data_IF_675445448957
#
_entry.id   IF_675445448957
#
_cell.length_a   1.000
_cell.length_b   1.000
_cell.length_c   1.000
_cell.angle_alpha   90.00
_cell.angle_beta   90.00
_cell.angle_gamma   90.00
#
_symmetry.space_group_name_H-M   'P 1'
#
loop_
_entity.id
_entity.type
_entity.pdbx_description
1 polymer ?
#
# COMPACT_ATOMS: atom_id res chain seq x y z
N UNK A 1 12.27 -6.56 21.98
CA UNK A 1 10.29 -6.05 21.91
C UNK A 1 9.64 -7.06 21.23
N UNK A 2 10.54 -7.75 20.36
CA UNK A 2 9.71 -9.11 19.75
C UNK A 2 9.28 -10.41 20.59
N UNK A 3 10.07 -10.44 21.82
CA UNK A 3 9.40 -11.27 22.82
C UNK A 3 8.02 -10.82 23.63
N UNK A 4 7.32 -9.98 23.60
CA UNK A 4 6.28 -9.67 24.25
C UNK A 4 5.15 -10.29 24.10
N UNK A 5 5.40 -10.38 22.41
CA UNK A 5 3.74 -10.79 21.87
C UNK A 5 3.58 -12.72 21.38
N UNK A 6 4.73 -13.40 21.94
CA UNK A 6 4.85 -14.29 22.05
C UNK A 6 4.06 -15.50 22.36
N UNK A 7 3.18 -14.95 23.78
CA UNK A 7 2.40 -16.14 24.39
C UNK A 7 0.90 -16.40 24.01
N UNK A 8 0.89 -16.04 22.41
CA UNK A 8 -0.46 -16.46 22.19
C UNK A 8 -0.37 -17.91 20.71
N UNK A 9 0.85 -17.77 20.06
CA UNK A 9 0.97 -18.40 18.75
C UNK A 9 1.89 -19.93 18.88
N UNK A 10 2.94 -19.59 20.19
CA UNK A 10 3.17 -21.01 20.31
C UNK A 10 3.14 -22.35 19.46
N UNK A 11 1.58 -22.58 19.57
CA UNK A 11 1.54 -23.77 19.37
C UNK A 11 0.99 -24.17 18.06
N UNK A 12 1.70 -23.06 17.24
CA UNK A 12 1.72 -23.58 15.68
C UNK A 12 3.24 -23.33 14.70
N UNK A 13 3.59 -24.64 14.57
CA UNK A 13 4.58 -24.98 14.06
C UNK A 13 5.04 -24.45 12.76
N UNK A 14 4.67 -24.06 12.08
CA UNK A 14 4.06 -23.43 10.96
C UNK A 14 4.41 -21.79 10.83
N UNK A 15 3.77 -21.09 11.75
CA UNK A 15 4.91 -19.99 12.49
C UNK A 15 5.89 -19.74 12.83
N UNK A 16 6.46 -20.66 14.04
CA UNK A 16 7.95 -20.96 14.52
C UNK A 16 8.84 -21.11 13.41
N UNK A 17 8.13 -22.11 12.32
CA UNK A 17 9.36 -21.92 11.53
C UNK A 17 9.52 -21.03 10.41
N UNK A 18 8.46 -20.34 10.10
CA UNK A 18 8.47 -18.90 9.26
C UNK A 18 9.31 -17.65 10.47
N UNK A 19 9.18 -17.69 11.54
CA UNK A 19 9.77 -16.88 12.40
C UNK A 19 11.32 -16.92 13.02
N UNK A 20 11.66 -18.45 13.25
CA UNK A 20 13.22 -18.61 12.79
C UNK A 20 14.04 -18.56 11.87
N UNK A 21 13.20 -19.29 11.02
CA UNK A 21 13.97 -18.37 9.28
C UNK A 21 14.27 -17.09 8.54
N UNK A 22 13.78 -16.14 9.49
CA UNK A 22 13.26 -14.87 8.82
C UNK A 22 13.23 -13.37 9.53
N UNK A 23 14.68 -14.01 10.74
CA UNK A 23 14.78 -13.38 11.91
C UNK A 23 15.56 -11.32 11.05
N UNK A 24 15.73 -11.36 9.83
CA UNK A 24 16.01 -10.37 9.30
C UNK A 24 15.96 -9.76 7.92
N UNK A 25 14.30 -10.56 7.92
CA UNK A 25 14.45 -10.50 5.71
C UNK A 25 12.50 -9.52 5.98
N UNK A 26 13.04 -8.54 5.16
CA UNK A 26 11.83 -7.97 4.83
C UNK A 26 10.56 -8.73 4.57
N UNK A 27 9.09 -8.19 4.58
CA UNK A 27 7.43 -8.71 4.38
C UNK A 27 7.88 -8.88 2.90
N UNK A 28 8.41 -8.16 2.04
CA UNK A 28 8.49 -8.22 1.21
C UNK A 28 9.69 -9.48 0.47
N UNK A 29 10.49 -9.86 1.01
CA UNK A 29 10.92 -11.27 1.00
C UNK A 29 10.15 -12.31 0.87
N UNK A 30 9.02 -12.54 1.84
CA UNK A 30 8.16 -13.95 1.77
C UNK A 30 7.82 -14.48 1.08
N UNK A 31 7.55 -15.52 0.60
CA UNK A 31 6.58 -16.57 0.05
C UNK A 31 5.37 -15.40 0.06
N UNK A 32 4.50 -14.99 -0.91
CA UNK A 32 3.10 -15.00 -1.04
C UNK A 32 2.03 -15.32 0.31
N UNK A 33 2.45 -17.25 -0.06
CA UNK A 33 1.60 -18.19 1.24
C UNK A 33 2.43 -17.44 2.60
N UNK A 34 3.68 -17.09 2.97
CA UNK A 34 4.01 -16.75 3.68
C UNK A 34 3.58 -15.39 4.40
N UNK A 35 3.64 -14.03 3.67
CA UNK A 35 2.93 -13.25 3.83
C UNK A 35 1.52 -13.62 4.28
N UNK A 36 0.64 -13.82 3.65
CA UNK A 36 -0.91 -14.18 3.88
C UNK A 36 -0.88 -14.93 5.04
N UNK A 37 0.01 -15.71 5.39
CA UNK A 37 -0.21 -16.98 6.75
C UNK A 37 0.18 -15.49 8.01
N UNK A 38 1.24 -15.29 7.75
CA UNK A 38 1.96 -13.81 8.76
C UNK A 38 0.54 -12.52 9.09
N UNK A 39 0.18 -12.09 8.05
CA UNK A 39 -0.75 -11.37 7.29
C UNK A 39 -2.52 -11.39 8.76
N UNK A 40 -2.66 -13.06 8.14
CA UNK A 40 -3.83 -13.42 8.80
C UNK A 40 -3.48 -14.05 10.44
N UNK A 41 -2.76 -13.61 10.80
CA UNK A 41 -1.96 -14.07 12.34
C UNK A 41 -2.54 -13.08 13.57
N UNK A 42 -2.21 -12.69 14.61
CA UNK A 42 -1.98 -12.04 15.79
C UNK A 42 -0.91 -11.09 16.11
N UNK A 43 -0.07 -11.20 14.69
CA UNK A 43 0.86 -9.74 14.64
C UNK A 43 0.38 -8.70 14.39
N UNK A 44 0.57 -7.91 14.84
CA UNK A 44 0.19 -6.27 14.36
C UNK A 44 0.78 -5.89 13.11
N UNK A 45 2.09 -6.28 12.90
CA UNK A 45 2.13 -5.87 11.71
C UNK A 45 2.66 -7.59 10.75
N UNK A 46 2.95 -7.55 9.50
CA UNK A 46 1.75 -6.73 8.51
C UNK A 46 0.35 -6.42 8.41
N UNK A 47 0.38 -5.12 8.45
CA UNK A 47 -1.42 -4.59 8.50
C UNK A 47 -2.15 -4.20 7.41
N UNK A 48 -3.16 -3.90 7.43
CA UNK A 48 -3.78 -3.34 6.33
C UNK A 48 -2.96 -2.84 5.24
N UNK A 49 -2.12 -1.09 6.11
CA UNK A 49 -1.39 -0.35 4.85
C UNK A 49 -0.16 -1.17 4.25
N UNK A 50 0.57 -2.08 4.88
CA UNK A 50 1.33 -3.23 4.32
C UNK A 50 0.65 -4.10 2.84
N UNK A 51 -0.31 -4.60 3.28
CA UNK A 51 -1.18 -5.23 2.47
C UNK A 51 -1.91 -3.97 1.44
N UNK A 52 -2.25 -2.70 1.59
CA UNK A 52 -2.65 -2.24 0.55
C UNK A 52 -1.23 -1.77 -0.70
N UNK A 53 -0.22 -1.41 -0.24
CA UNK A 53 0.88 -1.07 -0.61
C UNK A 53 1.42 -2.07 -1.45
N UNK A 54 0.98 -3.27 -0.84
CA UNK A 54 1.39 -4.54 -2.00
C UNK A 54 0.48 -5.00 -3.36
N UNK A 55 -0.93 -4.61 -3.00
CA UNK A 55 -1.57 -4.61 -3.67
C UNK A 55 -1.58 -3.35 -4.75
N UNK A 56 -1.46 -2.12 -4.24
CA UNK A 56 -0.97 -1.48 -5.54
C UNK A 56 0.49 -1.75 -6.54
N UNK A 57 1.65 -2.59 -5.23
CA UNK A 57 2.43 -2.93 -6.19
C UNK A 57 1.96 -4.01 -7.67
N UNK A 58 1.23 -4.82 -6.88
CA UNK A 58 0.79 -6.08 -8.00
C UNK A 58 0.26 -5.01 -9.21
N UNK A 59 -0.67 -4.11 -8.70
CA UNK A 59 -1.29 -3.32 -9.62
C UNK A 59 -0.79 -2.94 -10.67
N UNK A 60 0.62 -2.05 -10.48
CA UNK A 60 1.21 -1.36 -11.31
C UNK A 60 2.00 -1.91 -12.28
N UNK A 61 2.15 -3.45 -11.57
CA UNK A 61 2.73 -4.69 -12.33
C UNK A 61 2.43 -5.09 -13.45
N UNK A 62 1.05 -5.02 -13.35
CA UNK A 62 -0.04 -5.78 -14.76
C UNK A 62 0.14 -4.62 -15.60
N UNK A 63 -0.09 -3.27 -15.37
CA UNK A 63 0.34 -2.14 -16.20
C UNK A 63 2.07 -2.34 -17.00
N UNK A 64 2.81 -2.84 -16.48
CA UNK A 64 4.17 -2.75 -16.63
C UNK A 64 4.50 -3.85 -17.60
N UNK A 65 3.05 -5.42 -17.51
CA UNK A 65 3.17 -6.26 -18.24
C UNK A 65 2.62 -5.79 -19.50
N UNK A 66 2.02 -5.24 -19.53
CA UNK A 66 1.35 -4.36 -20.83
C UNK A 66 1.92 -3.85 -21.33
N UNK A 67 3.17 -3.03 -21.02
CA UNK A 67 4.32 -1.94 -21.57
C UNK A 67 5.06 -2.83 -22.14
N UNK A 68 5.67 -3.88 -21.38
CA UNK A 68 6.77 -5.21 -21.63
C UNK A 68 6.15 -5.83 -23.16
N UNK A 69 4.82 -6.09 -22.69
CA UNK A 69 4.06 -6.90 -24.24
C UNK A 69 3.70 -5.73 -25.49
N UNK A 70 3.82 -4.61 -25.23
CA UNK A 70 4.20 -3.49 -26.48
C UNK A 70 5.05 -3.36 -26.99
N UNK A 71 6.39 -2.99 -26.22
CA UNK A 71 7.53 -2.74 -26.64
C UNK A 71 8.20 -3.89 -28.03
N UNK A 72 9.15 -3.25 -29.02
CA UNK A 72 9.71 -3.96 -29.95
C UNK A 72 8.82 -4.49 -31.01
N UNK A 73 7.06 -4.31 -30.88
CA UNK A 73 6.10 -4.43 -32.00
C UNK A 73 6.40 -3.58 -32.83
N UNK A 74 6.02 -3.91 -34.03
CA UNK A 74 5.87 -2.73 -35.19
C UNK A 74 4.75 -2.13 -35.44
N UNK A 75 3.40 -2.95 -34.65
CA UNK A 75 2.48 -2.01 -35.06
C UNK A 75 1.96 -1.42 -33.64
N UNK A 76 3.41 -0.73 -32.90
CA UNK A 76 3.41 0.13 -31.31
C UNK A 76 4.45 0.76 -32.31
N UNK A 77 5.09 0.89 -32.91
CA UNK A 77 6.20 1.74 -33.12
C UNK A 77 6.08 3.08 -33.23
N UNK A 78 4.89 3.84 -33.12
CA UNK A 78 4.68 5.28 -33.08
C UNK A 78 4.09 5.39 -31.66
N UNK A 79 4.13 4.29 -30.49
CA UNK A 79 3.98 5.14 -29.05
C UNK A 79 5.14 3.75 -28.25
N UNK A 80 6.27 3.54 -28.73
CA UNK A 80 6.87 2.85 -28.22
C UNK A 80 8.14 3.84 -27.40
N UNK A 81 8.13 5.15 -27.78
CA UNK A 81 9.20 5.95 -26.71
C UNK A 81 8.15 5.96 -25.30
N UNK A 82 6.54 6.18 -25.37
CA UNK A 82 6.38 6.50 -24.58
C UNK A 82 5.96 5.71 -23.52
N UNK A 83 5.60 4.18 -24.22
CA UNK A 83 5.65 3.27 -23.41
C UNK A 83 6.88 2.83 -22.80
N UNK A 84 8.00 2.60 -22.93
CA UNK A 84 9.31 2.85 -22.73
C UNK A 84 9.63 3.14 -21.36
N UNK A 85 9.08 5.08 -21.29
CA UNK A 85 9.19 6.06 -20.39
C UNK A 85 8.04 5.36 -19.54
N UNK A 86 7.05 4.96 -19.41
CA UNK A 86 5.92 4.53 -18.75
C UNK A 86 6.47 3.28 -18.08
N UNK A 87 7.05 2.58 -18.58
CA UNK A 87 7.62 1.13 -17.71
C UNK A 87 9.01 1.78 -16.65
N UNK A 88 10.11 2.84 -16.99
CA UNK A 88 10.71 3.08 -16.10
C UNK A 88 10.15 3.83 -15.49
N UNK A 89 9.05 4.80 -14.86
CA UNK A 89 8.08 5.00 -14.22
C UNK A 89 7.60 3.66 -13.47
N UNK A 90 6.94 2.67 -13.99
CA UNK A 90 6.04 2.00 -12.99
C UNK A 90 6.96 0.77 -12.19
N UNK A 91 8.52 0.83 -12.80
CA UNK A 91 9.73 -0.05 -12.02
C UNK A 91 9.65 0.79 -10.67
N UNK A 92 10.17 2.32 -10.83
CA UNK A 92 9.97 3.11 -10.06
C UNK A 92 8.92 3.25 -8.93
N UNK A 93 7.59 3.08 -9.18
CA UNK A 93 6.45 3.01 -8.32
C UNK A 93 6.76 1.46 -7.78
N UNK A 94 6.52 0.86 -8.80
CA UNK A 94 6.66 -0.77 -8.11
C UNK A 94 7.19 -0.68 -6.57
N UNK A 95 9.21 -0.72 -6.99
CA UNK A 95 9.99 -0.29 -6.21
C UNK A 95 9.80 0.66 -4.68
N UNK A 96 9.08 1.75 -5.06
CA UNK A 96 8.08 2.44 -3.91
C UNK A 96 6.71 1.56 -2.91
N UNK A 97 6.11 1.15 -3.84
CA UNK A 97 4.93 0.80 -2.95
C UNK A 97 5.79 -1.11 -2.15
N UNK A 98 6.51 -1.32 -3.04
CA UNK A 98 7.34 -2.61 -2.25
C UNK A 98 7.81 -1.84 -0.58
N UNK A 99 8.92 -0.74 -0.80
CA UNK A 99 9.42 -0.40 0.37
C UNK A 99 8.53 0.45 1.45
N UNK A 100 7.21 0.63 0.89
CA UNK A 100 6.30 1.42 1.65
C UNK A 100 5.72 0.00 2.62
N UNK A 101 5.73 -1.25 2.10
CA UNK A 101 5.23 -2.55 2.88
C UNK A 101 5.70 -2.62 4.20
N UNK A 102 7.48 -2.56 4.18
CA UNK A 102 8.19 -2.25 5.21
C UNK A 102 7.87 -1.21 5.93
N UNK A 103 7.65 0.49 5.44
CA UNK A 103 7.88 1.76 5.96
C UNK A 103 6.37 1.55 6.83
N UNK A 104 5.17 0.76 6.64
CA UNK A 104 4.15 0.72 7.38
C UNK A 104 4.18 -0.09 8.38
N UNK A 105 4.92 -1.43 8.47
CA UNK A 105 5.21 -1.84 9.95
C UNK A 105 6.34 -1.02 10.92
N UNK A 106 7.26 -0.29 10.34
CA UNK A 106 7.91 0.33 10.73
C UNK A 106 7.48 2.05 11.80
N UNK A 107 6.36 2.42 10.70
CA UNK A 107 5.61 3.45 11.13
C UNK A 107 4.35 3.15 12.18
N UNK A 108 3.85 2.10 12.11
CA UNK A 108 3.18 1.23 13.18
C UNK A 108 3.91 0.84 14.70
N UNK A 109 4.93 0.54 14.62
CA UNK A 109 5.61 0.46 16.04
C UNK A 109 5.54 1.72 17.16
N UNK A 110 6.27 2.44 16.82
CA UNK A 110 5.95 3.71 17.95
C UNK A 110 4.48 4.12 18.56
N UNK A 111 3.33 3.80 17.78
CA UNK A 111 2.01 3.42 17.82
C UNK A 111 2.05 2.75 18.98
N UNK A 112 2.01 1.66 18.23
CA UNK A 112 2.11 0.18 19.04
C UNK A 112 2.78 -0.29 20.41
N UNK A 113 3.95 0.60 20.47
CA UNK A 113 4.83 0.77 21.88
C UNK A 113 4.04 2.12 22.80
N UNK A 114 2.51 3.23 22.29
CA UNK A 114 2.38 4.31 23.17
C UNK A 114 1.02 3.89 23.44
N UNK A 115 0.30 2.79 23.12
CA UNK A 115 -0.67 2.09 23.56
C UNK A 115 -0.16 1.48 24.57
N UNK A 116 0.90 0.42 24.56
CA UNK A 116 1.45 -0.17 26.21
C UNK A 116 1.85 0.35 27.29
N UNK A 117 1.79 2.10 26.62
CA UNK A 117 2.21 3.05 28.26
C UNK A 117 1.47 3.01 29.05
N UNK A 118 1.89 3.27 30.43
CA UNK A 118 1.30 3.58 31.92
C UNK A 118 0.17 4.71 31.66
N UNK A 119 -0.65 4.80 32.76
CA UNK A 119 -1.60 5.82 32.50
C UNK A 119 -2.24 5.74 34.20
N UNK A 120 -1.78 5.78 35.21
CA UNK A 120 -2.22 5.48 36.32
C UNK A 120 -1.73 6.45 37.04
N UNK A 121 -0.85 7.71 36.48
CA UNK A 121 -0.38 9.09 37.62
C UNK A 121 -0.46 10.29 36.18
N UNK A 122 -1.29 11.37 36.80
CA UNK A 122 -1.26 12.42 35.65
C UNK A 122 -0.46 12.96 34.66
N UNK A 123 1.22 12.50 34.86
CA UNK A 123 2.26 12.46 34.89
C UNK A 123 2.33 11.51 33.59
N UNK A 124 2.30 10.41 33.97
CA UNK A 124 1.77 9.29 33.15
C UNK A 124 0.57 8.96 31.95
N UNK A 125 -0.63 10.31 32.15
CA UNK A 125 -1.26 10.35 31.15
C UNK A 125 -0.75 11.62 29.99
N UNK A 126 -0.16 12.06 30.95
CA UNK A 126 0.41 13.75 29.60
C UNK A 126 1.68 12.77 29.01
N UNK A 127 2.48 12.09 29.26
CA UNK A 127 3.35 11.60 28.58
C UNK A 127 3.23 10.86 27.37
N UNK A 128 2.14 10.33 28.00
CA UNK A 128 1.33 8.70 26.98
C UNK A 128 0.33 9.86 25.92
N UNK A 129 -0.18 10.55 26.34
CA UNK A 129 -0.75 11.40 25.14
C UNK A 129 0.38 12.34 24.60
N UNK A 130 1.49 12.76 24.71
CA UNK A 130 2.36 13.55 23.93
C UNK A 130 2.97 12.49 22.84
N UNK A 131 3.47 11.72 23.29
CA UNK A 131 3.97 10.06 22.68
C UNK A 131 2.82 9.86 21.58
N UNK A 132 1.86 9.22 21.89
CA UNK A 132 0.57 9.24 21.15
C UNK A 132 0.12 9.36 19.92
N UNK A 133 0.36 11.34 20.12
CA UNK A 133 0.49 12.34 19.21
C UNK A 133 1.66 12.24 18.29
N UNK A 134 2.81 12.18 18.52
CA UNK A 134 3.56 12.01 17.64
C UNK A 134 3.43 10.88 17.02
N UNK A 135 3.33 9.81 17.47
CA UNK A 135 3.54 8.59 16.77
C UNK A 135 1.71 8.22 16.08
N UNK A 136 1.32 8.68 16.35
CA UNK A 136 -0.20 9.15 15.12
C UNK A 136 -0.13 9.98 13.57
N UNK A 137 1.13 10.96 13.59
CA UNK A 137 1.61 12.10 12.93
C UNK A 137 1.75 10.54 12.09
N UNK A 138 3.18 9.94 12.34
CA UNK A 138 3.84 8.97 11.74
C UNK A 138 3.16 8.20 11.24
N UNK A 139 2.23 7.65 11.64
CA UNK A 139 1.22 6.43 11.08
C UNK A 139 0.74 7.24 9.94
N UNK A 140 -0.04 8.55 9.95
CA UNK A 140 -0.50 8.97 8.95
C UNK A 140 0.19 9.24 7.73
N UNK A 141 1.68 9.59 8.26
CA UNK A 141 2.49 9.89 6.54
C UNK A 141 2.77 8.66 4.97
N UNK A 142 2.72 7.29 5.98
CA UNK A 142 3.49 6.03 5.10
C UNK A 142 1.40 5.34 4.62
N UNK A 143 0.72 5.96 4.83
CA UNK A 143 -0.56 5.28 4.32
C UNK A 143 -0.95 6.53 3.54
N UNK A 144 -0.32 7.85 3.18
CA UNK A 144 -0.81 9.37 2.74
C UNK A 144 0.15 8.86 1.50
N UNK A 145 1.60 8.85 1.45
CA UNK A 145 2.38 7.87 0.79
C UNK A 145 1.93 7.23 -0.45
N UNK A 146 1.71 6.09 0.03
CA UNK A 146 0.62 4.83 -0.11
C UNK A 146 -0.27 5.62 -1.37
N UNK A 147 -1.22 6.24 -0.93
CA UNK A 147 -2.19 6.60 -1.86
C UNK A 147 -1.57 7.27 -2.47
N UNK A 148 -1.06 8.49 -2.67
CA UNK A 148 0.02 9.57 -3.56
C UNK A 148 0.23 8.70 -4.65
N UNK A 149 1.67 7.69 -4.13
CA UNK A 149 2.02 6.91 -5.19
C UNK A 149 0.98 5.58 -5.97
N UNK A 150 -0.12 5.12 -4.94
CA UNK A 150 -1.14 4.71 -6.22
C UNK A 150 -1.83 5.65 -7.20
N UNK A 151 -2.01 6.75 -6.99
CA UNK A 151 -2.46 7.83 -8.00
C UNK A 151 -1.77 7.76 -9.24
N UNK A 152 -0.24 8.16 -8.72
CA UNK A 152 0.43 7.83 -9.84
C UNK A 152 0.68 7.24 -10.54
N UNK A 153 0.24 5.75 -10.04
CA UNK A 153 0.13 4.64 -10.71
C UNK A 153 -0.96 4.19 -11.67
N UNK A 154 -1.81 4.80 -11.03
CA UNK A 154 -3.27 5.12 -11.88
C UNK A 154 -2.90 5.54 -13.35
N UNK A 155 -2.28 6.96 -13.03
CA UNK A 155 -2.28 7.90 -14.05
C UNK A 155 -1.17 6.88 -15.17
N UNK A 156 -0.24 6.01 -15.11
CA UNK A 156 0.28 5.33 -15.53
C UNK A 156 -0.57 4.28 -16.30
N UNK A 157 -1.14 3.22 -15.78
CA UNK A 157 -2.38 2.30 -15.91
C UNK A 157 -3.19 3.06 -16.94
N UNK A 158 -3.41 4.23 -17.23
CA UNK A 158 -4.46 5.12 -18.11
C UNK A 158 -3.51 4.46 -19.31
N UNK A 159 -2.58 5.18 -19.65
CA UNK A 159 -1.46 5.66 -20.75
C UNK A 159 -1.24 3.94 -20.95
N UNK A 160 -0.85 3.22 -20.35
CA UNK A 160 -0.87 1.56 -20.75
C UNK A 160 -2.32 0.88 -21.20
N UNK A 161 -2.93 1.35 -20.56
CA UNK A 161 -4.59 0.71 -21.29
C UNK A 161 -5.44 1.47 -22.66
N UNK A 162 -4.50 2.45 -23.27
CA UNK A 162 -5.03 3.71 -24.22
C UNK A 162 -3.49 2.70 -25.14
N UNK A 163 -2.47 2.85 -24.92
CA UNK A 163 -1.36 2.82 -25.86
C UNK A 163 -0.94 1.22 -25.47
N UNK A 164 -0.99 0.46 -24.92
CA UNK A 164 -0.65 -0.94 -24.96
C UNK A 164 -1.04 -1.60 -25.76
N UNK A 165 -0.44 -2.73 -26.03
CA UNK A 165 -1.01 -4.25 -26.12
C UNK A 165 -2.46 -4.60 -26.46
N UNK A 166 -2.90 -4.52 -26.98
CA UNK A 166 -4.64 -5.25 -27.03
C UNK A 166 -4.75 -6.23 -26.77
N UNK A 167 -3.99 -7.03 -26.47
CA UNK A 167 -3.52 -8.61 -25.94
C UNK A 167 -3.87 -8.89 -24.78
N UNK A 168 -3.21 -8.36 -24.09
CA UNK A 168 -2.72 -7.74 -22.87
C UNK A 168 -3.85 -6.39 -21.96
N UNK A 169 -4.69 -6.34 -22.53
CA UNK A 169 -5.84 -5.03 -22.28
C UNK A 169 -6.25 -4.84 -20.86
N UNK A 170 -6.62 -6.23 -20.98
CA UNK A 170 -7.41 -6.82 -19.53
C UNK A 170 -6.87 -6.60 -18.33
N UNK A 171 -5.70 -6.86 -18.44
CA UNK A 171 -4.46 -6.61 -17.41
C UNK A 171 -4.39 -5.58 -16.66
N UNK A 172 -3.96 -4.03 -17.94
CA UNK A 172 -4.33 -2.98 -17.36
C UNK A 172 -5.99 -2.48 -16.49
N UNK A 173 -7.15 -3.07 -16.88
CA UNK A 173 -8.39 -3.12 -16.22
C UNK A 173 -8.08 -3.94 -14.80
N UNK A 174 -7.85 -4.95 -14.93
CA UNK A 174 -6.89 -5.59 -13.25
C UNK A 174 -6.58 -4.71 -12.38
N UNK A 175 -5.68 -4.20 -13.17
CA UNK A 175 -4.35 -3.24 -12.45
C UNK A 175 -4.72 -1.90 -12.14
N UNK A 176 -6.11 -1.07 -12.59
CA UNK A 176 -6.79 -0.39 -12.42
C UNK A 176 -7.60 -0.65 -10.97
N UNK A 177 -8.53 -1.74 -10.85
CA UNK A 177 -9.31 -2.37 -10.34
C UNK A 177 -8.22 -2.87 -8.59
N UNK A 178 -7.05 -3.20 -8.61
CA UNK A 178 -6.02 -3.07 -7.81
C UNK A 178 -5.70 -2.06 -7.06
N UNK A 179 -5.22 -0.95 -7.83
CA UNK A 179 -4.77 0.30 -7.20
C UNK A 179 -5.85 1.15 -6.78
N UNK A 180 -7.05 1.04 -7.64
CA UNK A 180 -8.67 1.47 -6.62
C UNK A 180 -8.16 1.17 -5.25
N UNK A 181 -8.54 -0.57 -5.16
CA UNK A 181 -8.47 -0.91 -3.38
C UNK A 181 -7.38 -0.73 -2.27
N UNK A 182 -6.04 -0.33 -3.04
CA UNK A 182 -5.22 -0.41 -2.41
C UNK A 182 -5.08 1.17 -1.82
N UNK A 183 -5.56 2.28 -2.74
CA UNK A 183 -5.90 3.58 -2.37
C UNK A 183 -6.97 3.73 -1.49
N UNK A 184 -7.91 2.93 -1.43
CA UNK A 184 -9.21 3.11 -0.08
C UNK A 184 -8.81 2.22 0.72
N UNK A 185 -7.80 1.08 0.41
CA UNK A 185 -7.64 0.26 1.69
C UNK A 185 -6.03 1.33 2.34
N UNK A 186 -5.32 2.16 2.42
CA UNK A 186 -4.86 2.79 2.45
C UNK A 186 -5.25 4.23 3.54
N UNK A 187 -6.70 4.81 2.65
CA UNK A 187 -7.42 5.78 3.30
C UNK A 187 -7.83 5.55 4.62
N UNK A 188 -8.20 4.27 4.72
CA UNK A 188 -8.80 3.67 6.23
C UNK A 188 -7.75 3.82 7.47
N UNK A 189 -6.21 3.34 6.61
CA UNK A 189 -5.61 3.77 7.54
C UNK A 189 -5.20 5.30 8.35
N UNK A 190 -5.27 5.82 7.44
CA UNK A 190 -5.65 7.81 7.56
C UNK A 190 -6.48 8.03 8.81
N UNK A 191 -7.51 7.35 8.40
CA UNK A 191 -9.37 7.73 9.05
C UNK A 191 -9.04 7.34 10.34
N UNK A 192 -8.68 5.86 10.79
CA UNK A 192 -8.30 5.37 12.22
C UNK A 192 -7.17 6.39 12.98
N UNK A 193 -6.08 6.53 12.11
CA UNK A 193 -5.06 7.22 12.97
C UNK A 193 -5.43 8.90 13.08
N UNK A 194 -6.10 9.56 12.18
CA UNK A 194 -6.41 10.91 12.59
C UNK A 194 -7.71 11.06 13.50
N UNK A 195 -8.94 9.89 13.73
CA UNK A 195 -9.45 9.85 14.50
C UNK A 195 -9.38 10.07 16.16
N UNK A 196 -8.05 9.50 16.47
CA UNK A 196 -7.76 9.33 17.71
C UNK A 196 -6.62 10.63 17.74
N UNK A 197 -6.17 11.46 17.06
CA UNK A 197 -5.79 12.23 17.06
C UNK A 197 -5.67 14.00 18.01
N UNK A 198 -5.39 14.06 18.40
CA UNK A 198 -5.31 15.46 19.80
C UNK A 198 -5.77 17.18 18.94
N UNK A 199 -4.56 16.91 17.65
CA UNK A 199 -5.06 17.84 16.96
C UNK A 199 -5.50 17.64 15.75
N UNK A 200 -6.42 18.66 15.47
CA UNK A 200 -7.83 18.47 14.95
C UNK A 200 -8.05 19.17 13.49
N UNK A 201 -6.71 20.12 13.51
CA UNK A 201 -6.36 20.48 12.39
C UNK A 201 -5.58 20.45 11.37
N UNK A 202 -4.61 19.17 12.11
CA UNK A 202 -3.60 18.07 11.47
C UNK A 202 -4.35 17.14 11.20
N UNK A 203 -5.51 16.36 11.74
CA UNK A 203 -6.38 15.62 11.31
C UNK A 203 -7.19 15.85 10.61
N UNK A 204 -7.78 16.87 10.00
CA UNK A 204 -8.94 17.15 9.19
C UNK A 204 -7.74 17.93 7.91
N UNK A 205 -6.28 18.16 7.69
CA UNK A 205 -5.42 17.85 6.64
C UNK A 205 -5.04 17.32 6.46
N UNK A 206 -4.71 15.68 6.98
CA UNK A 206 -4.63 14.06 6.43
C UNK A 206 -6.24 14.01 5.61
N UNK A 207 -7.10 14.19 6.30
CA UNK A 207 -8.46 13.47 6.21
C UNK A 207 -8.74 14.11 4.72
N UNK A 208 -8.71 15.41 4.15
CA UNK A 208 -9.15 16.50 3.37
C UNK A 208 -7.74 15.82 2.24
N UNK A 209 -6.94 15.90 2.55
CA UNK A 209 -6.00 15.25 1.28
C UNK A 209 -6.14 13.65 0.83
N UNK A 210 -6.44 12.88 2.17
CA UNK A 210 -6.53 11.60 1.94
C UNK A 210 -8.19 11.40 0.60
N UNK A 211 -9.28 12.16 1.28
CA UNK A 211 -10.67 12.44 0.56
C UNK A 211 -10.39 13.03 -1.14
N UNK A 212 -9.26 14.12 -1.15
CA UNK A 212 -9.40 14.74 -2.65
C UNK A 212 -8.36 13.53 -3.50
N UNK A 213 -7.64 12.42 -2.82
CA UNK A 213 -7.31 11.89 -3.88
C UNK A 213 -7.93 10.65 -3.98
N UNK A 214 -9.21 10.19 -3.13
CA UNK A 214 -9.94 9.29 -2.96
C UNK A 214 -10.82 9.55 -4.29
N UNK A 215 -11.40 10.73 -3.96
CA UNK A 215 -12.56 11.66 -5.05
C UNK A 215 -12.23 11.27 -6.44
N UNK A 216 -10.77 11.48 -6.92
CA UNK A 216 -10.42 12.12 -7.83
C UNK A 216 -9.85 10.60 -8.50
N UNK A 217 -9.18 9.88 -7.67
CA UNK A 217 -8.67 8.46 -8.31
C UNK A 217 -9.33 7.10 -8.41
N UNK A 218 -10.37 7.27 -7.69
CA UNK A 218 -11.19 5.75 -7.95
C UNK A 218 -12.23 6.40 -9.36
N UNK A 219 -12.45 7.43 -8.86
CA UNK A 219 -13.28 8.11 -10.59
C UNK A 219 -12.47 7.42 -11.84
N UNK A 220 -11.23 8.18 -12.05
CA UNK A 220 -10.08 7.83 -12.40
C UNK A 220 -10.19 6.27 -12.98
N UNK A 221 -9.76 5.52 -11.81
CA UNK A 221 -9.42 4.01 -12.02
C UNK A 221 -10.96 3.40 -12.71
N UNK A 222 -12.44 3.92 -12.11
CA UNK A 222 -13.45 3.66 -12.78
C UNK A 222 -13.15 3.34 -13.79
N UNK A 223 -13.47 4.52 -14.80
CA UNK A 223 -13.05 5.27 -16.13
C UNK A 223 -12.52 4.04 -17.03
N UNK A 224 -11.45 3.66 -16.55
CA UNK A 224 -9.74 2.86 -16.84
C UNK A 224 -10.99 1.17 -17.02
N UNK A 225 -11.32 0.65 -15.99
CA UNK A 225 -11.75 -0.68 -15.92
C UNK A 225 -13.20 -0.35 -16.81
N UNK A 226 -13.79 1.10 -17.28
CA UNK A 226 -15.11 0.49 -18.04
C UNK A 226 -14.37 0.82 -19.30
N UNK A 227 -13.74 1.62 -19.81
CA UNK A 227 -12.96 1.70 -21.00
C UNK A 227 -12.91 0.16 -21.47
N UNK A 228 -11.25 -0.34 -20.65
CA UNK A 228 -11.21 -1.68 -21.17
C UNK A 228 -12.33 -2.77 -21.72
N UNK A 229 -13.47 -2.72 -20.57
CA UNK A 229 -14.76 -3.53 -20.24
C UNK A 229 -14.90 -3.31 -22.35
N UNK A 230 -15.22 -2.18 -22.05
CA UNK A 230 -16.39 -1.88 -23.75
C UNK A 230 -14.74 -2.34 -24.80
N UNK A 231 -13.67 -2.19 -24.48
CA UNK A 231 -12.89 -2.60 -25.32
C UNK A 231 -12.74 -4.72 -25.70
N UNK A 232 -12.80 -5.04 -24.53
CA UNK A 232 -13.02 -6.52 -24.95
C UNK A 232 -14.53 -7.04 -25.10
N UNK A 233 -15.35 -6.44 -24.93
CA UNK A 233 -17.26 -7.31 -25.31
C UNK A 233 -17.24 -6.25 -26.60
#
# INVERSE_FOLDING_TARGET
>A
MVKKYRTGMENNVQWRNIMEHQTNSCFTDYSCKDFITVLSGKSPVPGGGGAAALAGAIGIALGNMVGSLTVGKKTYAAVEKDIIQCKKKADDITARLLDLVEKDAEAFEPLSAAYGMPKSTPEEIEKKAEVMEAALVGACEVPLEIMRTCAEAIDLIETFAEKGSKIAISDAGVGATLLKSALQGASLNIYINTKSMADKEAAASYNKEADELREKYEQKADEIFNRVCSKIR
#
